data_IF_165621904760
#
_entry.id   IF_165621904760
#
_cell.length_a   1.000
_cell.length_b   1.000
_cell.length_c   1.000
_cell.angle_alpha   90.00
_cell.angle_beta   90.00
_cell.angle_gamma   90.00
#
_symmetry.space_group_name_H-M   'P 1'
#
loop_
_entity.id
_entity.type
_entity.pdbx_description
1 polymer ?
#
# COMPACT_ATOMS: atom_id res chain seq x y z
N UNK A 1 -23.72 -56.03 -34.12
CA UNK A 1 -24.85 -56.62 -33.86
C UNK A 1 -25.01 -56.43 -32.65
N UNK A 2 -26.50 -56.17 -31.65
CA UNK A 2 -26.13 -55.44 -30.40
C UNK A 2 -25.08 -56.24 -29.15
N UNK A 3 -24.74 -55.50 -28.56
CA UNK A 3 -23.86 -55.89 -27.51
C UNK A 3 -24.02 -55.61 -26.40
N UNK A 4 -24.64 -57.11 -25.29
CA UNK A 4 -24.84 -56.84 -24.18
C UNK A 4 -23.53 -56.04 -23.46
N UNK A 5 -23.71 -55.46 -22.18
CA UNK A 5 -22.76 -54.88 -21.15
C UNK A 5 -21.70 -56.18 -21.01
N UNK A 6 -20.26 -55.32 -21.02
CA UNK A 6 -19.50 -56.79 -20.38
C UNK A 6 -18.54 -55.78 -19.77
N UNK A 7 -17.63 -57.18 -19.36
CA UNK A 7 -16.42 -56.53 -18.23
C UNK A 7 -15.09 -56.08 -19.65
N UNK A 8 -14.99 -55.00 -19.15
CA UNK A 8 -13.86 -54.00 -19.48
C UNK A 8 -12.55 -54.75 -19.61
N UNK A 9 -11.40 -55.35 -20.45
CA UNK A 9 -10.26 -56.26 -20.35
C UNK A 9 -9.26 -54.85 -20.44
N UNK A 10 -9.56 -53.91 -20.75
CA UNK A 10 -8.47 -52.55 -20.85
C UNK A 10 -9.06 -51.12 -20.82
N UNK A 11 -8.26 -50.20 -21.08
CA UNK A 11 -8.73 -49.12 -20.47
C UNK A 11 -9.18 -48.11 -22.14
N UNK A 12 -8.76 -49.32 -23.38
CA UNK A 12 -9.54 -49.26 -24.72
C UNK A 12 -9.82 -49.81 -24.81
N UNK A 13 -11.28 -49.93 -25.17
CA UNK A 13 -11.62 -51.29 -25.97
C UNK A 13 -12.72 -51.28 -27.06
N UNK A 14 -12.33 -51.18 -28.25
CA UNK A 14 -12.86 -51.50 -29.66
C UNK A 14 -13.26 -52.68 -30.16
N UNK A 15 -15.13 -53.04 -29.90
CA UNK A 15 -15.55 -53.81 -30.31
C UNK A 15 -15.99 -53.72 -31.95
N UNK A 16 -16.19 -52.62 -32.07
CA UNK A 16 -16.93 -52.35 -33.13
C UNK A 16 -16.06 -52.46 -34.53
N UNK A 17 -14.83 -52.37 -33.98
CA UNK A 17 -13.78 -52.20 -34.81
C UNK A 17 -13.22 -51.48 -36.04
N UNK A 18 -13.55 -50.34 -35.32
CA UNK A 18 -13.90 -48.93 -36.18
C UNK A 18 -12.55 -47.55 -35.64
N UNK A 19 -11.82 -47.93 -35.06
CA UNK A 19 -10.63 -47.36 -34.08
C UNK A 19 -9.63 -47.30 -35.43
N UNK A 20 -8.48 -46.90 -35.65
CA UNK A 20 -7.05 -46.85 -36.32
C UNK A 20 -6.33 -46.81 -35.48
N UNK A 21 -5.17 -46.62 -35.59
CA UNK A 21 -4.20 -46.39 -34.61
C UNK A 21 -4.43 -45.88 -33.06
N UNK A 22 -4.64 -46.82 -32.03
CA UNK A 22 -4.93 -46.21 -30.81
C UNK A 22 -3.73 -45.95 -29.69
N UNK A 23 -1.80 -46.01 -30.43
CA UNK A 23 -0.90 -45.61 -29.73
C UNK A 23 -1.53 -44.79 -28.67
N UNK A 24 -1.66 -43.74 -29.57
CA UNK A 24 -1.15 -42.30 -28.79
C UNK A 24 -2.44 -42.01 -27.97
N UNK A 25 -3.74 -42.57 -28.05
CA UNK A 25 -4.95 -42.02 -27.26
C UNK A 25 -4.49 -43.17 -25.55
N UNK A 26 -4.09 -44.37 -26.02
CA UNK A 26 -3.19 -45.56 -24.54
C UNK A 26 -2.44 -44.49 -23.89
N UNK A 27 -1.65 -43.41 -24.67
CA UNK A 27 -0.51 -42.78 -23.78
C UNK A 27 -1.06 -42.15 -23.05
N UNK A 28 -2.20 -40.90 -23.77
CA UNK A 28 -2.65 -40.02 -22.89
C UNK A 28 -3.90 -40.21 -22.04
N UNK A 29 -4.29 -41.84 -21.78
CA UNK A 29 -4.81 -42.07 -20.62
C UNK A 29 -3.72 -42.47 -19.96
N UNK A 30 -2.75 -43.93 -20.35
CA UNK A 30 -1.49 -43.70 -18.80
C UNK A 30 -0.91 -42.22 -18.31
N UNK A 31 -0.84 -41.46 -19.20
CA UNK A 31 0.13 -40.32 -18.60
C UNK A 31 -1.31 -39.33 -17.75
N UNK A 32 -2.81 -39.46 -17.72
CA UNK A 32 -3.63 -39.04 -17.11
C UNK A 32 -3.41 -39.90 -15.91
N UNK A 33 -3.52 -41.15 -15.86
CA UNK A 33 -3.32 -41.63 -14.48
C UNK A 33 -2.35 -41.59 -13.77
N UNK A 34 -1.21 -41.26 -14.16
CA UNK A 34 0.16 -41.20 -13.65
C UNK A 34 -0.09 -39.83 -13.08
N UNK A 35 -0.40 -38.63 -13.59
CA UNK A 35 -0.93 -37.29 -13.23
C UNK A 35 -1.68 -37.26 -12.33
N UNK A 36 -2.87 -37.78 -12.15
CA UNK A 36 -4.06 -37.41 -11.36
C UNK A 36 -4.35 -38.16 -10.77
N UNK A 37 -4.01 -39.56 -10.67
CA UNK A 37 -4.30 -40.86 -9.79
C UNK A 37 -6.13 -41.01 -10.23
N UNK A 38 -6.03 -40.89 -11.85
CA UNK A 38 -7.90 -41.21 -12.17
C UNK A 38 -7.64 -41.86 -13.39
N UNK A 39 -8.14 -42.98 -13.35
CA UNK A 39 -8.05 -43.79 -14.89
C UNK A 39 -9.11 -43.07 -15.76
N UNK A 40 -8.99 -43.48 -17.10
CA UNK A 40 -10.21 -43.38 -17.89
C UNK A 40 -10.10 -44.61 -18.58
N UNK A 41 -11.32 -45.14 -19.27
CA UNK A 41 -11.91 -46.44 -19.83
C UNK A 41 -12.67 -45.72 -20.90
N UNK A 42 -12.57 -46.27 -21.82
CA UNK A 42 -13.26 -46.17 -23.48
C UNK A 42 -13.49 -47.28 -23.95
N UNK A 43 -14.95 -47.61 -24.57
CA UNK A 43 -15.66 -48.50 -24.87
C UNK A 43 -16.26 -48.17 -26.10
N UNK A 44 -15.70 -48.43 -27.40
CA UNK A 44 -16.96 -48.60 -28.60
C UNK A 44 -17.54 -49.71 -28.83
N UNK A 45 -19.22 -49.90 -29.23
CA UNK A 45 -19.39 -50.65 -29.77
C UNK A 45 -20.33 -50.50 -30.59
N UNK A 46 -20.97 -51.81 -31.06
CA UNK A 46 -22.10 -51.19 -32.62
C UNK A 46 -23.48 -50.56 -31.97
N UNK A 47 -24.28 -51.11 -31.09
CA UNK A 47 -25.17 -50.45 -30.40
C UNK A 47 -25.48 -50.59 -28.73
N UNK A 48 -26.28 -50.02 -28.12
CA UNK A 48 -26.43 -50.24 -26.71
C UNK A 48 -27.57 -51.51 -26.39
N UNK A 49 -28.03 -52.04 -27.14
CA UNK A 49 -29.40 -53.52 -27.54
C UNK A 49 -30.70 -52.98 -26.65
N UNK A 50 -30.80 -51.27 -27.25
CA UNK A 50 -32.01 -50.65 -26.64
C UNK A 50 -32.10 -50.07 -25.95
N UNK A 51 -31.00 -50.00 -24.86
CA UNK A 51 -30.69 -49.63 -23.96
C UNK A 51 -30.06 -48.17 -23.94
N UNK A 52 -30.38 -47.05 -22.85
CA UNK A 52 -29.92 -46.16 -23.22
C UNK A 52 -28.32 -45.91 -22.68
N UNK A 53 -27.52 -45.05 -23.62
CA UNK A 53 -26.10 -44.95 -23.67
C UNK A 53 -25.42 -45.11 -21.96
N UNK A 54 -26.15 -44.10 -20.94
CA UNK A 54 -26.16 -44.10 -20.04
C UNK A 54 -26.25 -45.47 -18.69
N UNK A 55 -27.34 -46.18 -18.97
CA UNK A 55 -28.04 -46.93 -18.35
C UNK A 55 -27.16 -48.84 -18.66
N UNK A 56 -26.64 -48.57 -20.07
CA UNK A 56 -25.31 -49.23 -20.40
C UNK A 56 -24.22 -48.87 -20.01
N UNK A 57 -23.74 -47.73 -20.02
CA UNK A 57 -22.21 -47.73 -18.88
C UNK A 57 -22.24 -48.23 -17.89
N UNK A 58 -23.35 -47.46 -16.80
CA UNK A 58 -23.70 -48.01 -15.81
C UNK A 58 -23.55 -49.74 -15.49
N UNK A 59 -23.97 -50.42 -16.27
CA UNK A 59 -23.86 -51.65 -16.29
C UNK A 59 -22.46 -52.33 -16.19
N UNK A 60 -21.98 -51.84 -17.20
CA UNK A 60 -20.55 -52.02 -17.82
C UNK A 60 -19.54 -51.68 -16.60
N UNK A 61 -19.67 -50.46 -16.48
CA UNK A 61 -19.00 -49.74 -15.29
C UNK A 61 -19.13 -51.12 -14.09
N UNK A 62 -20.17 -51.46 -13.39
CA UNK A 62 -20.73 -52.09 -12.57
C UNK A 62 -19.74 -53.74 -12.68
N UNK A 63 -19.84 -54.35 -13.77
CA UNK A 63 -19.56 -55.42 -14.40
C UNK A 63 -18.07 -55.57 -14.24
N UNK A 64 -16.71 -54.28 -14.51
CA UNK A 64 -15.84 -54.37 -14.58
C UNK A 64 -15.02 -53.42 -13.22
N UNK A 65 -15.68 -53.62 -12.27
CA UNK A 65 -15.55 -52.94 -11.14
C UNK A 65 -14.80 -51.58 -10.94
N UNK A 66 -15.60 -50.58 -11.69
CA UNK A 66 -15.22 -48.99 -11.94
C UNK A 66 -15.28 -48.64 -10.57
N UNK A 67 -14.71 -47.67 -10.43
CA UNK A 67 -14.77 -47.35 -8.50
C UNK A 67 -14.72 -45.76 -9.11
N UNK A 68 -13.95 -44.81 -7.55
CA UNK A 68 -14.31 -43.38 -8.05
C UNK A 68 -13.00 -42.90 -8.28
N UNK A 69 -12.55 -43.75 -8.84
CA UNK A 69 -11.79 -42.83 -9.75
C UNK A 69 -11.40 -43.27 -11.35
N UNK A 70 -12.40 -43.81 -11.67
CA UNK A 70 -12.24 -44.19 -12.80
C UNK A 70 -13.64 -43.45 -13.57
N UNK A 71 -12.80 -42.68 -14.68
CA UNK A 71 -14.15 -42.23 -15.26
C UNK A 71 -14.12 -43.26 -16.71
N UNK A 72 -15.27 -43.60 -17.39
CA UNK A 72 -15.69 -44.44 -18.48
C UNK A 72 -16.48 -43.60 -19.12
N UNK A 73 -16.46 -44.27 -20.82
CA UNK A 73 -17.18 -43.03 -21.74
C UNK A 73 -17.56 -44.77 -22.47
N UNK A 74 -18.86 -44.74 -23.13
CA UNK A 74 -18.89 -45.54 -24.15
C UNK A 74 -19.23 -45.15 -25.72
N UNK A 75 -19.51 -45.23 -26.67
CA UNK A 75 -19.60 -44.82 -27.96
C UNK A 75 -19.99 -46.05 -28.53
N UNK A 76 -21.26 -45.45 -29.21
CA UNK A 76 -22.07 -46.71 -30.29
C UNK A 76 -21.99 -46.07 -31.42
N UNK A 77 -21.88 -46.74 -32.67
CA UNK A 77 -21.46 -46.48 -34.28
C UNK A 77 -22.82 -46.41 -34.46
N UNK A 78 -24.10 -47.28 -34.26
CA UNK A 78 -25.54 -47.50 -35.01
C UNK A 78 -26.41 -46.37 -33.80
N UNK A 79 -26.41 -46.35 -32.91
CA UNK A 79 -27.88 -45.57 -32.52
C UNK A 79 -26.59 -43.90 -32.29
N UNK A 80 -25.76 -43.97 -32.71
CA UNK A 80 -24.77 -42.74 -33.15
C UNK A 80 -25.56 -41.49 -31.35
N UNK A 81 -25.13 -42.43 -30.50
CA UNK A 81 -24.99 -41.69 -29.16
C UNK A 81 -23.67 -42.16 -28.06
N UNK A 82 -23.42 -41.36 -27.68
CA UNK A 82 -22.11 -41.55 -25.98
C UNK A 82 -22.73 -41.45 -25.09
N UNK A 83 -22.14 -41.87 -23.95
CA UNK A 83 -22.36 -41.85 -22.39
C UNK A 83 -20.75 -41.38 -21.79
N UNK A 84 -21.31 -40.86 -21.07
CA UNK A 84 -19.45 -40.32 -19.88
C UNK A 84 -20.22 -40.37 -18.26
N UNK A 85 -19.16 -41.35 -17.83
CA UNK A 85 -19.59 -41.71 -16.15
C UNK A 85 -18.11 -40.76 -16.08
N UNK A 86 -18.45 -39.68 -14.76
CA UNK A 86 -17.28 -39.27 -14.33
C UNK A 86 -18.11 -39.43 -12.60
N UNK A 87 -17.21 -40.55 -11.63
CA UNK A 87 -17.38 -40.47 -10.42
C UNK A 87 -16.96 -39.23 -9.67
N UNK A 88 -17.79 -38.66 -8.43
CA UNK A 88 -18.05 -37.47 -7.35
C UNK A 88 -16.62 -38.03 -6.94
N UNK A 89 -16.07 -39.21 -6.67
CA UNK A 89 -14.34 -38.79 -6.22
C UNK A 89 -13.36 -38.29 -7.21
N UNK A 90 -13.41 -38.21 -8.34
CA UNK A 90 -12.92 -37.56 -9.35
C UNK A 90 -12.17 -35.95 -8.87
N UNK A 91 -12.92 -35.29 -8.67
CA UNK A 91 -13.22 -34.01 -8.24
C UNK A 91 -12.46 -32.75 -9.48
N UNK A 92 -13.40 -33.60 -10.21
CA UNK A 92 -13.46 -32.63 -11.96
C UNK A 92 -14.50 -31.62 -11.62
N UNK A 93 -13.82 -30.85 -12.37
CA UNK A 93 -14.95 -29.48 -12.35
C UNK A 93 -16.13 -29.76 -12.65
N UNK A 94 -17.34 -29.95 -12.56
CA UNK A 94 -18.45 -29.87 -13.56
C UNK A 94 -18.56 -29.73 -14.87
N UNK A 95 -18.44 -28.06 -14.94
CA UNK A 95 -18.61 -27.29 -16.17
C UNK A 95 -17.61 -27.69 -17.11
N UNK A 96 -16.36 -27.95 -16.78
CA UNK A 96 -15.35 -28.64 -17.58
C UNK A 96 -15.73 -29.85 -17.84
N UNK A 97 -15.80 -30.62 -17.49
CA UNK A 97 -16.60 -31.64 -17.81
C UNK A 97 -17.50 -31.76 -18.93
N UNK A 98 -18.99 -31.14 -18.43
CA UNK A 98 -19.90 -31.09 -18.88
C UNK A 98 -19.65 -30.54 -20.84
N UNK A 99 -18.52 -29.64 -20.94
CA UNK A 99 -18.29 -29.19 -22.38
C UNK A 99 -17.42 -30.43 -23.07
N UNK A 100 -16.84 -31.25 -22.00
CA UNK A 100 -16.30 -32.46 -23.24
C UNK A 100 -17.25 -33.19 -23.26
N UNK A 101 -18.09 -33.44 -22.49
CA UNK A 101 -19.07 -34.33 -22.55
C UNK A 101 -19.94 -34.09 -23.84
N UNK A 102 -20.59 -32.83 -24.00
CA UNK A 102 -21.43 -32.30 -25.09
C UNK A 102 -21.09 -32.60 -26.57
N UNK A 103 -19.26 -32.40 -26.66
CA UNK A 103 -18.36 -32.51 -27.75
C UNK A 103 -18.42 -34.03 -28.03
N UNK A 104 -18.44 -34.78 -27.11
CA UNK A 104 -18.67 -36.06 -27.45
C UNK A 104 -19.61 -36.50 -28.05
N UNK A 105 -21.01 -36.48 -27.69
CA UNK A 105 -22.13 -36.59 -27.62
C UNK A 105 -22.14 -35.82 -29.15
N UNK A 106 -21.66 -34.56 -29.45
CA UNK A 106 -21.90 -34.41 -30.77
C UNK A 106 -21.37 -34.77 -31.84
N UNK A 107 -20.03 -35.24 -31.72
CA UNK A 107 -19.58 -36.67 -32.89
C UNK A 107 -20.18 -37.57 -33.12
N UNK A 108 -20.77 -38.00 -31.65
CA UNK A 108 -21.33 -39.41 -31.72
C UNK A 108 -22.44 -39.33 -32.49
N UNK A 109 -23.41 -38.02 -32.81
CA UNK A 109 -24.50 -38.21 -33.38
C UNK A 109 -24.10 -37.15 -34.34
N UNK A 110 -23.09 -37.13 -35.39
CA UNK A 110 -22.42 -36.77 -36.55
C UNK A 110 -21.90 -38.20 -37.21
N UNK A 111 -22.03 -39.41 -36.53
CA UNK A 111 -21.41 -40.63 -36.83
C UNK A 111 -20.36 -40.74 -36.87
N UNK A 112 -19.39 -39.62 -36.62
CA UNK A 112 -17.84 -40.02 -36.14
C UNK A 112 -17.69 -40.53 -34.61
N UNK A 113 -17.69 -42.28 -34.75
CA UNK A 113 -17.33 -42.81 -33.40
C UNK A 113 -15.55 -42.46 -32.88
N UNK A 114 -14.74 -42.41 -34.04
CA UNK A 114 -13.23 -42.15 -33.97
C UNK A 114 -13.03 -41.32 -33.18
N UNK A 115 -13.90 -39.55 -33.93
CA UNK A 115 -13.52 -38.10 -33.60
C UNK A 115 -14.23 -38.13 -31.80
N UNK A 116 -15.47 -39.03 -32.01
CA UNK A 116 -15.74 -39.05 -30.39
C UNK A 116 -14.99 -39.58 -29.20
N UNK A 117 -14.15 -40.49 -29.87
CA UNK A 117 -13.16 -41.30 -28.79
C UNK A 117 -11.82 -40.16 -28.95
N UNK A 118 -11.57 -39.14 -29.62
CA UNK A 118 -10.42 -39.25 -30.20
C UNK A 118 -10.92 -37.21 -28.80
N UNK A 119 -12.29 -37.09 -29.04
CA UNK A 119 -12.97 -35.82 -28.24
C UNK A 119 -12.63 -36.25 -26.58
N UNK A 120 -13.19 -37.62 -26.62
CA UNK A 120 -13.29 -37.94 -25.01
C UNK A 120 -11.58 -38.12 -24.56
N UNK A 121 -11.19 -39.08 -25.19
CA UNK A 121 -9.80 -39.01 -24.22
C UNK A 121 -8.92 -38.13 -24.16
N UNK A 122 -8.66 -37.33 -25.68
CA UNK A 122 -8.22 -35.44 -24.63
C UNK A 122 -8.91 -34.37 -24.29
N UNK A 123 -10.12 -34.70 -24.36
CA UNK A 123 -10.73 -33.35 -23.82
C UNK A 123 -10.68 -34.22 -22.29
N UNK A 124 -11.08 -35.34 -21.61
CA UNK A 124 -10.81 -35.60 -20.44
C UNK A 124 -9.60 -35.74 -19.86
N UNK A 125 -8.42 -36.13 -20.47
CA UNK A 125 -7.18 -36.11 -20.08
C UNK A 125 -6.75 -35.12 -19.92
N UNK A 126 -7.26 -33.85 -20.65
CA UNK A 126 -6.78 -32.71 -20.32
C UNK A 126 -6.92 -31.95 -19.05
N UNK A 127 -8.02 -32.54 -18.39
CA UNK A 127 -8.66 -31.91 -16.98
C UNK A 127 -7.72 -32.00 -15.78
N UNK A 128 -7.89 -31.29 -14.83
CA UNK A 128 -6.73 -31.41 -13.93
C UNK A 128 -7.80 -31.69 -12.11
N UNK A 129 -7.78 -32.62 -11.45
CA UNK A 129 -9.02 -32.76 -10.32
C UNK A 129 -8.42 -31.06 -9.85
N UNK A 130 -9.09 -30.68 -8.78
CA UNK A 130 -9.27 -29.35 -7.82
C UNK A 130 -8.64 -30.25 -6.61
N UNK A 131 -7.67 -29.53 -6.11
CA UNK A 131 -7.04 -30.09 -4.63
C UNK A 131 -7.68 -28.93 -3.91
N UNK A 132 -8.29 -29.20 -3.03
CA UNK A 132 -8.79 -28.41 -1.88
C UNK A 132 -7.64 -27.39 -0.82
N UNK A 133 -6.45 -28.71 -0.73
CA UNK A 133 -5.58 -27.94 -0.16
C UNK A 133 -5.00 -27.03 -0.24
N UNK A 134 -4.50 -26.68 -1.82
CA UNK A 134 -4.22 -26.47 -2.47
C UNK A 134 -4.72 -24.65 -3.22
N UNK A 135 -5.89 -25.04 -2.89
CA UNK A 135 -6.99 -23.86 -2.58
C UNK A 135 -6.94 -22.82 -1.56
N UNK A 136 -6.35 -23.75 -0.42
CA UNK A 136 -6.81 -22.97 0.60
C UNK A 136 -5.34 -22.68 1.20
N UNK A 137 -4.66 -22.87 0.84
CA UNK A 137 -3.05 -22.23 0.68
C UNK A 137 -3.38 -21.30 -0.08
N UNK A 138 -3.38 -21.00 -1.41
CA UNK A 138 -3.64 -19.82 -1.97
C UNK A 138 -4.43 -18.75 -1.13
N UNK A 139 -5.84 -18.98 -0.79
CA UNK A 139 -6.47 -18.18 0.18
C UNK A 139 -5.63 -17.62 1.03
N UNK A 140 -4.69 -17.85 1.97
CA UNK A 140 -3.97 -17.85 3.46
C UNK A 140 -2.67 -17.15 3.06
N UNK A 141 -2.28 -17.64 1.73
CA UNK A 141 -1.19 -16.56 0.95
C UNK A 141 -1.82 -14.92 1.21
N UNK A 142 -2.68 -14.67 0.22
CA UNK A 142 -3.36 -13.78 0.20
C UNK A 142 -4.10 -12.49 1.16
N UNK A 143 -4.76 -13.55 2.35
CA UNK A 143 -4.73 -12.55 3.72
C UNK A 143 -3.80 -12.50 4.28
N UNK A 144 -2.53 -13.38 4.21
CA UNK A 144 -1.13 -12.62 5.20
C UNK A 144 -1.00 -11.38 4.23
N UNK A 145 -0.94 -11.20 2.84
CA UNK A 145 -0.22 -10.15 2.01
C UNK A 145 -0.73 -9.07 2.44
N UNK A 146 -2.41 -8.97 2.22
CA UNK A 146 -3.29 -7.57 2.61
C UNK A 146 -2.96 -7.48 3.99
N UNK A 147 -2.89 -7.75 5.17
CA UNK A 147 -2.38 -7.68 6.47
C UNK A 147 -0.97 -7.14 6.40
N UNK A 148 -0.08 -7.45 5.18
CA UNK A 148 1.33 -6.53 5.84
C UNK A 148 1.29 -5.92 4.93
N UNK A 149 0.55 -5.38 3.82
CA UNK A 149 0.14 -4.08 3.22
C UNK A 149 -0.57 -3.05 4.52
N UNK A 150 -1.23 -3.52 4.86
CA UNK A 150 -1.99 -2.90 5.87
C UNK A 150 -1.50 -2.03 6.90
N UNK A 151 -0.41 -2.89 7.60
CA UNK A 151 0.85 -2.44 8.61
C UNK A 151 1.57 -1.58 8.10
N UNK A 152 2.22 -2.04 6.63
CA UNK A 152 2.86 -1.02 5.93
C UNK A 152 2.22 0.56 6.07
N UNK A 153 1.20 0.46 5.30
CA UNK A 153 0.09 1.81 5.37
C UNK A 153 0.11 2.41 6.79
N UNK A 154 -0.29 2.19 7.72
CA UNK A 154 -0.56 1.99 9.32
C UNK A 154 0.97 2.90 9.50
N UNK A 155 2.17 2.27 9.69
CA UNK A 155 3.67 2.35 9.99
C UNK A 155 3.91 4.07 8.70
N UNK A 156 3.52 4.43 8.05
CA UNK A 156 3.45 5.01 7.05
C UNK A 156 3.33 6.10 7.39
N UNK A 157 1.81 6.06 7.69
CA UNK A 157 0.65 7.42 7.92
C UNK A 157 1.15 7.56 9.48
N UNK A 158 1.63 7.05 10.42
CA UNK A 158 2.25 7.31 12.01
C UNK A 158 3.64 8.17 11.82
N UNK A 159 4.43 7.49 11.07
CA UNK A 159 5.74 8.16 10.96
C UNK A 159 5.27 9.67 10.31
N UNK A 160 4.97 9.72 9.18
CA UNK A 160 4.24 11.22 8.85
C UNK A 160 3.77 12.37 9.75
N UNK A 161 2.70 11.79 10.48
CA UNK A 161 2.38 12.13 11.58
C UNK A 161 2.79 13.15 12.61
N UNK A 162 4.17 12.03 12.82
CA UNK A 162 5.37 12.48 13.96
C UNK A 162 6.07 13.63 13.21
N UNK A 163 6.32 13.24 12.08
CA UNK A 163 6.90 14.09 11.09
C UNK A 163 6.54 15.79 11.19
N UNK A 164 5.24 15.76 10.71
CA UNK A 164 4.46 16.84 10.47
C UNK A 164 4.21 17.52 11.96
N UNK A 165 4.35 17.00 13.15
CA UNK A 165 3.83 17.87 14.34
C UNK A 165 5.10 17.77 15.27
N UNK A 166 6.44 17.72 14.85
CA UNK A 166 7.73 19.08 14.76
C UNK A 166 7.80 19.90 14.05
N UNK A 167 7.54 19.78 13.19
CA UNK A 167 7.29 21.05 11.87
C UNK A 167 6.39 22.49 12.24
N UNK A 168 5.57 22.27 13.24
CA UNK A 168 4.29 23.52 13.33
C UNK A 168 4.97 24.05 14.48
N UNK A 169 5.79 23.79 15.57
CA UNK A 169 6.09 24.62 16.32
C UNK A 169 7.17 25.80 15.91
N UNK A 170 8.19 25.06 15.39
CA UNK A 170 9.35 25.82 14.59
C UNK A 170 8.92 26.88 13.54
N UNK A 171 7.81 26.94 12.62
CA UNK A 171 7.11 27.76 11.64
C UNK A 171 6.43 28.56 12.82
N UNK A 172 5.79 28.59 13.88
CA UNK A 172 5.05 29.75 14.85
C UNK A 172 6.32 29.97 15.74
N UNK A 173 7.51 29.64 16.01
CA UNK A 173 8.22 30.30 16.53
C UNK A 173 9.46 31.42 15.44
N UNK A 174 9.41 30.99 13.80
CA UNK A 174 9.44 31.92 13.27
C UNK A 174 8.90 32.98 13.01
N UNK A 175 7.56 33.20 13.00
CA UNK A 175 6.35 33.90 12.82
C UNK A 175 6.68 35.37 14.21
N UNK A 176 7.12 34.59 15.28
CA UNK A 176 7.00 35.09 16.51
C UNK A 176 8.33 35.85 16.56
N UNK A 177 9.42 35.34 16.07
CA UNK A 177 10.83 36.19 16.17
C UNK A 177 10.74 37.18 14.78
N UNK A 178 10.65 37.20 13.89
CA UNK A 178 9.81 38.38 12.85
C UNK A 178 9.16 39.60 13.54
N UNK A 179 8.02 39.15 14.32
CA UNK A 179 7.21 40.10 15.28
C UNK A 179 8.01 41.01 16.07
N UNK A 180 8.75 40.09 17.12
CA UNK A 180 9.51 40.50 17.85
C UNK A 180 10.80 41.38 17.50
N UNK A 181 11.40 40.86 16.38
CA UNK A 181 12.76 41.86 15.65
C UNK A 181 11.79 43.08 14.83
N UNK A 182 11.05 43.27 14.47
CA UNK A 182 10.37 44.24 14.03
C UNK A 182 9.59 45.46 15.23
N UNK A 183 9.54 44.69 16.02
CA UNK A 183 8.74 45.77 17.73
C UNK A 183 10.24 45.99 18.08
N UNK A 184 11.18 45.42 18.03
CA UNK A 184 12.43 45.69 18.76
C UNK A 184 13.24 46.66 18.20
N UNK A 185 13.17 46.76 16.70
CA UNK A 185 13.66 47.57 15.48
C UNK A 185 13.04 48.95 15.56
N UNK A 186 11.87 48.86 15.61
CA UNK A 186 11.22 50.42 16.38
C UNK A 186 11.28 50.91 18.03
N UNK A 187 11.60 50.17 18.83
CA UNK A 187 11.73 50.17 20.07
C UNK A 187 13.02 50.98 20.08
N UNK A 188 14.02 50.14 19.47
CA UNK A 188 15.56 51.02 19.47
C UNK A 188 15.81 52.33 18.62
N UNK A 189 15.29 52.48 17.63
CA UNK A 189 15.02 54.00 16.65
C UNK A 189 14.39 55.01 17.77
N UNK A 190 13.46 54.42 18.64
CA UNK A 190 12.80 55.65 19.18
C UNK A 190 13.35 55.92 20.48
N UNK A 191 14.85 54.80 20.73
CA UNK A 191 15.40 54.86 22.14
C UNK A 191 16.84 55.66 21.67
N UNK A 192 17.25 55.88 20.36
CA UNK A 192 18.26 56.33 20.20
C UNK A 192 17.61 57.97 19.40
N UNK A 193 16.71 58.16 19.79
CA UNK A 193 16.44 59.51 19.24
C UNK A 193 15.95 60.04 20.89
N UNK A 194 15.76 59.13 21.93
CA UNK A 194 15.45 59.93 22.85
C UNK A 194 17.07 59.94 23.72
N UNK A 195 17.72 59.27 23.06
CA UNK A 195 19.05 59.45 23.72
C UNK A 195 20.10 61.07 23.27
N UNK A 196 19.74 60.82 22.55
CA UNK A 196 20.58 62.26 21.49
C UNK A 196 19.66 63.49 22.09
N UNK A 197 18.31 63.26 22.18
CA UNK A 197 17.29 64.72 22.64
C UNK A 197 17.82 64.70 24.29
N UNK A 198 17.90 64.20 25.19
CA UNK A 198 18.71 63.72 26.35
C UNK A 198 20.04 64.15 26.94
N UNK A 199 20.84 63.58 25.89
CA UNK A 199 22.23 64.37 25.73
C UNK A 199 22.21 65.44 25.59
N UNK A 200 21.64 65.93 24.20
CA UNK A 200 21.72 67.66 24.24
C UNK A 200 21.03 68.34 25.67
N UNK A 201 19.99 68.06 26.12
CA UNK A 201 19.37 69.21 27.21
C UNK A 201 20.02 68.68 28.56
N UNK A 202 21.09 67.73 28.66
CA UNK A 202 21.74 67.40 29.62
C UNK A 202 23.30 68.12 29.53
N UNK A 203 23.83 68.44 28.30
CA UNK A 203 24.66 69.13 27.66
C UNK A 203 24.27 70.52 27.68
N UNK A 204 23.15 71.08 27.60
CA UNK A 204 22.60 72.44 27.83
C UNK A 204 22.93 72.49 29.29
N UNK A 205 22.16 72.16 30.30
CA UNK A 205 21.83 72.19 31.28
C UNK A 205 23.03 72.49 32.20
N UNK A 206 24.52 71.56 31.36
CA UNK A 206 25.56 71.68 32.29
C UNK A 206 26.16 73.12 31.80
N UNK A 207 25.75 73.76 30.43
CA UNK A 207 26.32 75.06 30.26
C UNK A 207 25.97 76.10 31.47
N UNK A 208 25.11 75.71 31.87
CA UNK A 208 24.15 76.88 32.27
C UNK A 208 24.12 76.50 33.95
N UNK A 209 24.21 75.53 34.23
CA UNK A 209 24.39 75.33 35.92
C UNK A 209 25.63 74.97 36.47
N UNK A 210 25.85 75.14 37.98
CA UNK A 210 26.82 74.36 38.33
C UNK A 210 27.26 72.71 38.02
N UNK A 211 28.30 71.94 38.08
CA UNK A 211 28.66 69.84 37.93
C UNK A 211 27.69 69.47 38.87
N UNK A 212 27.61 70.33 40.49
CA UNK A 212 26.61 69.39 41.13
C UNK A 212 25.08 68.98 40.86
N UNK A 213 24.62 70.47 40.20
CA UNK A 213 23.20 70.40 40.16
C UNK A 213 23.16 69.37 39.04
N UNK A 214 24.07 68.95 38.29
CA UNK A 214 23.43 68.43 36.87
C UNK A 214 24.24 67.12 36.74
N UNK A 215 24.56 66.21 38.04
CA UNK A 215 25.20 65.36 38.44
C UNK A 215 24.57 63.86 38.25
N UNK A 216 22.96 64.10 38.79
CA UNK A 216 22.22 63.11 38.64
C UNK A 216 22.02 62.84 37.35
N UNK A 217 21.38 63.76 36.75
CA UNK A 217 21.11 63.71 35.67
C UNK A 217 22.39 62.95 34.07
N UNK A 218 23.53 63.70 34.76
CA UNK A 218 24.67 62.98 33.65
C UNK A 218 24.86 61.26 34.17
N UNK A 219 24.51 61.10 35.38
CA UNK A 219 24.76 59.50 36.01
C UNK A 219 23.53 58.79 35.51
N UNK A 220 22.67 59.13 34.93
CA UNK A 220 21.62 58.35 34.47
C UNK A 220 21.35 58.69 32.75
N UNK A 221 21.97 59.41 32.44
CA UNK A 221 22.25 59.51 30.72
C UNK A 221 23.44 58.45 30.64
N UNK A 222 24.57 58.50 31.42
CA UNK A 222 25.31 57.71 31.25
C UNK A 222 25.11 55.88 31.42
N UNK A 223 24.41 55.71 32.30
CA UNK A 223 23.20 54.83 32.19
C UNK A 223 22.71 53.90 31.16
N UNK A 224 22.06 54.89 30.57
CA UNK A 224 21.20 54.72 29.59
C UNK A 224 21.71 54.44 28.51
N UNK A 225 23.11 55.48 28.03
CA UNK A 225 23.72 55.07 26.51
C UNK A 225 24.72 53.74 27.28
N UNK A 226 25.31 53.25 27.97
CA UNK A 226 26.08 51.85 28.59
C UNK A 226 24.67 50.83 27.82
N UNK A 227 23.61 51.30 28.27
CA UNK A 227 22.21 50.22 28.00
C UNK A 227 21.83 49.67 26.88
N UNK A 228 21.72 51.18 26.14
CA UNK A 228 21.74 51.09 24.62
C UNK A 228 22.63 50.85 23.90
N UNK A 229 23.80 50.75 24.29
CA UNK A 229 25.46 49.65 23.44
C UNK A 229 25.34 48.44 23.60
N UNK A 230 24.76 48.05 24.49
CA UNK A 230 24.65 46.52 25.01
C UNK A 230 23.11 46.07 23.85
N UNK A 231 22.02 46.95 24.23
CA UNK A 231 20.97 46.10 23.11
C UNK A 231 21.58 46.32 21.53
N UNK A 232 22.11 47.32 21.19
CA UNK A 232 22.82 47.18 19.69
C UNK A 232 23.88 45.66 19.39
N UNK A 233 24.58 46.03 20.23
CA UNK A 233 26.00 44.80 20.40
C UNK A 233 25.09 43.05 20.26
N UNK A 234 24.13 42.88 21.05
CA UNK A 234 23.00 41.63 21.50
C UNK A 234 22.38 41.93 20.23
N UNK A 235 22.32 42.52 19.72
CA UNK A 235 21.16 42.73 18.60
C UNK A 235 22.37 42.47 17.21
N UNK A 236 23.35 42.86 16.90
CA UNK A 236 24.13 42.41 16.30
C UNK A 236 25.06 41.13 16.21
N UNK A 237 24.73 40.53 17.19
CA UNK A 237 25.32 38.78 17.26
C UNK A 237 24.38 38.25 17.40
N UNK A 238 22.89 38.73 16.34
CA UNK A 238 21.43 37.47 16.59
C UNK A 238 21.34 37.51 15.50
N UNK A 239 21.53 38.29 14.66
CA UNK A 239 20.97 38.05 12.84
C UNK A 239 22.00 38.91 12.20
N UNK A 240 22.42 38.17 11.14
CA UNK A 240 22.79 38.63 9.77
C UNK A 240 21.75 38.90 8.44
N UNK A 241 22.05 40.20 8.02
CA UNK A 241 21.15 40.45 7.25
C UNK A 241 20.44 41.93 6.99
N UNK A 242 19.63 42.70 6.21
CA UNK A 242 18.98 43.56 6.59
C UNK A 242 17.93 43.36 7.98
N UNK A 243 17.37 44.47 8.83
CA UNK A 243 16.37 44.99 9.81
C UNK A 243 15.18 43.87 9.62
N UNK A 244 14.84 43.81 8.54
CA UNK A 244 13.40 43.99 7.61
C UNK A 244 13.68 42.20 7.29
N UNK A 245 14.42 41.67 6.74
CA UNK A 245 14.65 40.14 6.66
C UNK A 245 15.74 39.50 7.36
N UNK A 246 15.78 39.15 8.45
CA UNK A 246 16.89 38.78 9.46
C UNK A 246 16.77 37.67 9.32
N UNK A 247 18.27 37.10 9.06
CA UNK A 247 19.24 35.29 8.73
C UNK A 247 19.66 35.46 10.52
N UNK A 248 19.01 34.51 11.57
CA UNK A 248 19.26 34.19 12.32
C UNK A 248 20.33 33.17 12.62
N UNK A 249 21.32 33.78 13.55
CA UNK A 249 22.28 32.74 13.49
C UNK A 249 22.27 31.90 14.93
N UNK A 250 20.92 31.82 15.62
CA UNK A 250 20.91 30.83 16.39
C UNK A 250 19.63 30.06 16.50
N UNK A 251 19.13 28.80 16.85
CA UNK A 251 17.96 28.47 16.96
C UNK A 251 17.18 29.42 16.99
N UNK A 252 15.74 28.99 16.23
CA UNK A 252 14.74 30.59 16.09
C UNK A 252 14.43 30.41 17.59
N UNK A 253 13.84 29.22 18.54
CA UNK A 253 13.31 28.92 19.97
C UNK A 253 14.34 30.08 20.77
N UNK A 254 15.77 30.27 20.63
CA UNK A 254 16.53 30.99 21.67
C UNK A 254 16.35 32.45 21.07
N UNK A 255 16.23 32.26 20.10
CA UNK A 255 16.13 34.14 19.24
C UNK A 255 15.02 34.48 19.73
N UNK A 256 13.96 33.90 20.17
CA UNK A 256 12.64 34.65 20.42
C UNK A 256 12.91 35.02 22.00
N UNK A 257 13.44 33.90 22.60
CA UNK A 257 13.64 34.70 24.32
C UNK A 257 14.54 35.87 24.09
N UNK A 258 15.49 35.98 23.20
CA UNK A 258 16.94 36.87 23.62
C UNK A 258 16.06 37.89 23.20
N UNK A 259 15.41 38.00 21.88
CA UNK A 259 14.12 39.45 22.03
C UNK A 259 13.96 40.09 22.47
N UNK A 260 12.96 39.06 23.17
CA UNK A 260 11.86 39.68 24.29
C UNK A 260 13.19 39.76 25.67
N UNK A 261 14.26 39.68 25.52
CA UNK A 261 14.83 40.20 26.40
C UNK A 261 15.51 41.70 26.56
N UNK A 262 16.29 41.67 24.95
CA UNK A 262 16.22 42.45 24.54
C UNK A 262 15.57 44.03 24.78
N UNK A 263 14.09 43.72 24.25
CA UNK A 263 13.00 44.76 24.34
C UNK A 263 12.70 45.05 25.97
N UNK A 264 13.03 44.33 27.03
CA UNK A 264 13.09 44.62 28.45
C UNK A 264 14.23 45.74 28.57
N UNK A 265 15.50 45.04 28.06
CA UNK A 265 16.42 46.37 28.33
C UNK A 265 17.15 47.87 27.41
N UNK A 266 15.98 47.70 26.34
CA UNK A 266 15.46 48.79 25.54
C UNK A 266 14.75 49.70 26.18
N UNK A 267 13.52 49.30 27.14
CA UNK A 267 12.96 49.53 28.06
C UNK A 267 13.26 50.42 29.07
N UNK A 268 14.32 49.54 29.96
CA UNK A 268 14.88 49.85 30.72
C UNK A 268 15.50 50.99 30.40
N UNK A 269 16.62 51.19 29.38
CA UNK A 269 17.23 52.05 28.75
C UNK A 269 16.75 53.48 28.51
N UNK A 270 15.54 53.48 28.16
CA UNK A 270 14.91 54.64 28.18
C UNK A 270 14.02 55.34 29.31
N UNK A 271 14.08 54.37 30.72
CA UNK A 271 13.70 54.79 31.49
C UNK A 271 14.76 55.48 32.08
N UNK A 272 16.06 55.30 32.15
CA UNK A 272 17.22 55.84 32.63
C UNK A 272 17.49 57.48 31.61
N UNK A 273 16.77 57.18 30.75
CA UNK A 273 16.73 58.66 30.28
C UNK A 273 15.77 59.58 30.30
N UNK A 274 14.48 59.00 30.88
CA UNK A 274 13.54 59.95 31.42
C UNK A 274 13.69 60.45 32.79
N UNK A 275 14.63 59.65 33.50
CA UNK A 275 15.10 59.47 34.99
C UNK A 275 16.28 60.71 34.78
N UNK A 276 16.97 60.53 34.14
CA UNK A 276 18.28 61.82 33.71
C UNK A 276 16.95 63.12 33.34
N UNK A 277 16.37 63.38 32.60
CA UNK A 277 15.61 64.62 31.84
C UNK A 277 14.80 64.94 33.44
N UNK A 278 14.34 63.88 33.98
CA UNK A 278 13.50 64.82 35.34
C UNK A 278 14.44 65.38 36.36
N UNK A 279 15.77 64.54 36.79
CA UNK A 279 17.14 65.17 37.48
C UNK A 279 17.51 66.50 37.15
N UNK A 280 16.95 66.99 35.85
CA UNK A 280 17.83 68.73 35.31
C UNK A 280 17.03 69.65 36.11
N UNK A 281 17.81 70.59 36.53
CA UNK A 281 17.43 71.91 37.13
C UNK A 281 16.47 72.45 35.81
N UNK A 282 15.09 73.34 36.76
CA UNK A 282 14.29 73.94 36.02
C UNK A 282 14.42 75.12 35.53
#
# INVERSE_FOLDING_TARGET
MAQEPFDLPGELVDQAEVLGDTSELVADQDAFAGRTGLQLFVVVVDDFEGSSASGWLERTAGLSGLGEQDLAVAVSVDDADAAVRVPEGSRLRPGEVGSVVDQVVAQARARDPQGAVDTAVTGLTALDPVDPAQRARAIAAWTVGILLALAVLLAGALWWRRRRARARPLADAGRRAEELSAQLGADVVALDQELEDTRLRVELAGADADAAATAQARSELAAGELEALDVHRARADLSIGPTDDPTWRRPVTEVVTELERLRGLAASARGHLADARDALPR
#
